data_IF_552536842015
#
_entry.id   IF_552536842015
#
_cell.length_a   1.000
_cell.length_b   1.000
_cell.length_c   1.000
_cell.angle_alpha   90.00
_cell.angle_beta   90.00
_cell.angle_gamma   90.00
#
_symmetry.space_group_name_H-M   'P 1'
#
loop_
_entity.id
_entity.type
_entity.pdbx_description
1 polymer ?
#
# COMPACT_ATOMS: atom_id res chain seq x y z
N UNK A 1 77.46 27.81 -2.86
CA UNK A 1 76.94 26.66 -2.23
C UNK A 1 75.50 26.38 -1.45
N UNK A 2 74.85 26.88 -0.97
CA UNK A 2 73.56 27.16 -0.66
C UNK A 2 72.74 26.86 -1.18
N UNK A 3 72.62 26.42 -2.42
CA UNK A 3 71.23 26.17 -3.43
C UNK A 3 71.28 24.69 -3.46
N UNK A 4 72.35 24.01 -3.11
CA UNK A 4 72.30 22.66 -3.69
C UNK A 4 71.91 21.99 -2.13
N UNK A 5 72.27 22.44 -1.20
CA UNK A 5 71.75 21.70 0.40
C UNK A 5 69.63 21.67 0.48
N UNK A 6 69.49 22.91 -0.38
CA UNK A 6 68.27 23.07 -0.62
C UNK A 6 67.15 22.09 -1.32
N UNK A 7 67.69 21.13 -2.59
CA UNK A 7 67.10 20.79 -3.28
C UNK A 7 67.46 19.21 -2.60
N UNK A 8 68.32 18.64 -1.64
CA UNK A 8 67.80 17.72 -1.06
C UNK A 8 67.21 17.33 0.38
N UNK A 9 66.90 18.46 0.82
CA UNK A 9 65.51 18.17 2.07
C UNK A 9 64.58 17.80 0.83
N UNK A 10 63.83 19.00 -0.27
CA UNK A 10 62.66 18.55 -0.82
C UNK A 10 62.93 17.04 -1.76
N UNK A 11 64.16 16.54 -1.61
CA UNK A 11 64.19 15.02 -2.29
C UNK A 11 63.91 13.99 -1.32
N UNK A 12 64.13 13.94 -0.26
CA UNK A 12 64.46 13.29 1.13
C UNK A 12 62.40 13.08 2.10
N UNK A 13 61.83 13.57 1.12
CA UNK A 13 60.33 13.68 1.33
C UNK A 13 59.29 12.89 1.22
N UNK A 14 60.07 11.90 0.24
CA UNK A 14 59.22 10.74 -0.32
C UNK A 14 59.25 9.26 0.42
N UNK A 15 59.66 9.10 2.05
CA UNK A 15 59.85 8.41 2.91
C UNK A 15 58.20 8.70 3.57
N UNK A 16 58.23 9.99 3.98
CA UNK A 16 56.95 10.80 4.85
C UNK A 16 55.41 10.57 3.94
N UNK A 17 55.70 10.76 2.68
CA UNK A 17 54.45 10.59 1.43
C UNK A 17 54.29 9.50 1.41
N UNK A 18 54.88 8.49 1.63
CA UNK A 18 54.95 7.03 1.46
C UNK A 18 53.83 6.59 2.76
N UNK A 19 54.05 7.27 3.71
CA UNK A 19 53.57 6.91 5.32
C UNK A 19 52.23 7.10 4.81
N UNK A 20 51.90 8.75 4.67
CA UNK A 20 50.81 9.36 4.37
C UNK A 20 50.17 8.79 3.63
N UNK A 21 50.45 8.12 2.32
CA UNK A 21 49.66 7.62 1.19
C UNK A 21 49.05 6.53 2.03
N UNK A 22 49.72 5.67 2.65
CA UNK A 22 49.42 4.18 3.41
C UNK A 22 48.34 4.46 4.24
N UNK A 23 48.41 5.57 5.39
CA UNK A 23 47.39 6.30 6.04
C UNK A 23 46.08 6.62 5.56
N UNK A 24 46.39 7.25 4.42
CA UNK A 24 45.05 7.59 3.64
C UNK A 24 44.65 6.23 2.84
N UNK A 25 45.32 5.35 1.98
CA UNK A 25 44.98 4.18 1.38
C UNK A 25 44.06 3.34 2.59
N UNK A 26 44.57 3.21 3.87
CA UNK A 26 44.04 2.24 4.77
C UNK A 26 42.59 2.97 5.38
N UNK A 27 42.69 4.12 5.37
CA UNK A 27 41.51 5.07 5.70
C UNK A 27 40.11 4.77 4.89
N UNK A 28 40.49 5.13 3.34
CA UNK A 28 39.91 5.13 2.07
C UNK A 28 39.17 3.16 1.85
N UNK A 29 40.06 2.65 2.64
CA UNK A 29 39.80 1.11 2.26
C UNK A 29 38.13 1.00 3.60
N UNK A 30 38.91 1.49 4.32
CA UNK A 30 38.11 1.36 5.59
C UNK A 30 36.36 2.08 5.54
N UNK A 31 36.35 2.79 4.79
CA UNK A 31 35.36 4.21 4.46
C UNK A 31 34.83 3.08 3.82
N UNK A 32 34.93 2.39 2.52
CA UNK A 32 34.88 1.79 1.39
C UNK A 32 33.99 0.50 1.70
N UNK A 33 34.43 -0.23 2.64
CA UNK A 33 33.97 -1.54 3.75
C UNK A 33 32.93 -1.10 4.30
N UNK A 34 32.33 -0.27 4.75
CA UNK A 34 31.45 0.47 5.99
C UNK A 34 30.09 0.91 4.97
N UNK A 35 30.75 1.69 3.52
CA UNK A 35 29.71 1.91 2.75
C UNK A 35 29.46 0.64 1.87
N UNK A 36 29.72 -0.19 2.38
CA UNK A 36 28.76 -1.74 1.64
C UNK A 36 28.29 -2.21 2.44
N UNK A 37 28.63 -2.41 3.76
CA UNK A 37 27.49 -2.99 4.63
C UNK A 37 26.41 -2.00 5.14
N UNK A 38 26.41 -0.44 5.00
CA UNK A 38 25.40 0.40 4.95
C UNK A 38 24.53 0.02 3.62
N UNK A 39 25.07 0.26 2.32
CA UNK A 39 24.72 -0.34 1.33
C UNK A 39 23.87 -1.37 1.16
N UNK A 40 24.36 -2.67 1.54
CA UNK A 40 23.94 -3.99 1.83
C UNK A 40 22.44 -3.67 3.02
N UNK A 41 22.49 -2.96 4.14
CA UNK A 41 21.64 -3.02 5.13
C UNK A 41 20.48 -2.28 4.55
N UNK A 42 20.63 -1.22 3.81
CA UNK A 42 19.47 -0.44 2.77
C UNK A 42 19.11 -1.45 2.43
N UNK A 43 19.44 -1.94 1.11
CA UNK A 43 18.51 -3.29 0.22
C UNK A 43 17.77 -4.11 0.97
N UNK A 44 18.54 -4.96 2.16
CA UNK A 44 17.61 -5.67 3.07
C UNK A 44 16.66 -5.08 3.77
N UNK A 45 16.45 -3.65 4.26
CA UNK A 45 15.41 -2.74 4.90
C UNK A 45 14.40 -2.89 3.73
N UNK A 46 14.65 -2.45 2.45
CA UNK A 46 13.43 -2.36 1.29
C UNK A 46 12.69 -3.86 1.29
N UNK A 47 13.40 -4.56 1.12
CA UNK A 47 12.91 -5.96 0.75
C UNK A 47 12.03 -6.29 1.93
N UNK A 48 12.45 -6.18 3.51
CA UNK A 48 11.59 -5.99 3.90
C UNK A 48 10.53 -5.36 3.93
N UNK A 49 10.39 -3.92 3.39
CA UNK A 49 9.32 -3.27 3.69
C UNK A 49 8.06 -3.54 2.30
N UNK A 50 8.77 -3.79 1.44
CA UNK A 50 8.47 -4.61 -0.09
C UNK A 50 7.43 -6.08 0.52
N UNK A 51 8.22 -6.29 1.61
CA UNK A 51 7.58 -7.93 2.12
C UNK A 51 6.18 -7.44 2.72
N UNK A 52 6.68 -6.48 3.57
CA UNK A 52 5.61 -5.90 4.65
C UNK A 52 4.52 -5.39 3.73
N UNK A 53 4.77 -4.55 2.47
CA UNK A 53 3.79 -4.36 2.49
C UNK A 53 3.18 -5.15 0.96
N UNK A 54 3.24 -5.96 0.44
CA UNK A 54 2.61 -7.16 -0.01
C UNK A 54 1.80 -7.89 0.47
N UNK A 55 2.04 -7.83 1.95
CA UNK A 55 1.04 -8.70 2.97
C UNK A 55 0.37 -8.17 3.26
N UNK A 56 0.49 -6.74 3.32
CA UNK A 56 -0.73 -5.64 4.11
C UNK A 56 -1.76 -5.23 2.81
N UNK A 57 -0.93 -5.12 1.83
CA UNK A 57 -2.25 -5.04 0.30
C UNK A 57 -2.93 -5.83 0.07
N UNK A 58 -2.15 -7.36 0.22
CA UNK A 58 -2.91 -8.71 -0.01
C UNK A 58 -3.79 -9.08 1.19
N UNK A 59 -3.87 -8.66 2.00
CA UNK A 59 -5.02 -8.63 3.20
C UNK A 59 -6.00 -7.73 3.36
N UNK A 60 -5.59 -5.95 3.12
CA UNK A 60 -6.31 -5.65 2.72
C UNK A 60 -7.74 -5.86 1.37
N UNK A 61 -6.67 -6.19 0.41
CA UNK A 61 -7.45 -6.62 -1.05
C UNK A 61 -9.03 -7.78 -0.29
N UNK A 62 -8.13 -8.76 1.01
CA UNK A 62 -9.49 -9.87 1.37
C UNK A 62 -9.91 -9.54 2.54
N UNK A 63 -9.66 -8.28 3.11
CA UNK A 63 -10.48 -8.03 4.17
C UNK A 63 -11.78 -8.24 4.43
N UNK A 64 -12.71 -7.82 3.21
CA UNK A 64 -13.91 -8.44 3.47
C UNK A 64 -14.76 -9.66 2.43
N UNK A 65 -14.98 -10.47 2.77
CA UNK A 65 -15.91 -11.49 1.72
C UNK A 65 -15.86 -11.22 0.54
N UNK A 66 -16.29 -11.86 -0.29
CA UNK A 66 -16.88 -11.46 -1.76
C UNK A 66 -18.24 -10.62 -1.76
N UNK A 67 -18.90 -11.17 -0.89
CA UNK A 67 -20.32 -9.99 -0.50
C UNK A 67 -20.09 -9.00 0.18
N UNK A 68 -19.09 -8.45 0.50
CA UNK A 68 -18.79 -7.67 1.23
C UNK A 68 -19.84 -6.74 2.66
N UNK A 69 -20.13 -8.71 3.53
CA UNK A 69 -21.46 -8.47 3.88
C UNK A 69 -21.05 -8.58 5.62
N UNK A 70 -19.58 -9.04 5.44
CA UNK A 70 -18.40 -9.70 7.11
C UNK A 70 -16.64 -9.58 6.77
N UNK A 71 -16.35 -9.37 7.58
CA UNK A 71 -15.18 -9.21 7.48
C UNK A 71 -14.36 -10.87 7.35
N UNK A 72 -13.43 -10.49 6.60
CA UNK A 72 -12.72 -12.18 6.33
C UNK A 72 -12.19 -12.48 7.09
N UNK A 73 -12.90 -13.62 8.02
CA UNK A 73 -11.26 -14.15 8.98
C UNK A 73 -9.68 -15.03 8.20
N UNK A 74 -10.08 -15.10 7.09
CA UNK A 74 -8.84 -15.39 6.31
C UNK A 74 -8.04 -14.56 6.29
N UNK A 75 -8.11 -13.29 5.98
CA UNK A 75 -7.44 -12.10 5.64
C UNK A 75 -5.79 -11.86 6.29
N UNK A 76 -5.94 -12.12 7.50
CA UNK A 76 -4.69 -12.09 8.26
C UNK A 76 -3.87 -13.64 7.89
N UNK A 77 -4.24 -14.51 7.27
CA UNK A 77 -3.40 -15.64 6.71
C UNK A 77 -3.34 -15.59 5.59
N UNK A 78 -3.51 -14.60 4.62
CA UNK A 78 -3.77 -14.29 3.00
C UNK A 78 -2.55 -13.42 3.27
N UNK A 79 -2.39 -12.31 4.04
CA UNK A 79 -1.71 -11.26 4.57
C UNK A 79 -0.22 -11.65 4.96
N UNK A 80 -0.28 -12.91 5.93
CA UNK A 80 0.96 -13.69 6.21
C UNK A 80 1.73 -14.33 5.12
N UNK A 81 0.64 -15.07 4.33
CA UNK A 81 1.42 -16.21 2.78
C UNK A 81 1.64 -14.94 1.76
N UNK A 82 1.30 -13.98 1.83
CA UNK A 82 1.96 -12.85 0.74
C UNK A 82 3.20 -12.76 1.17
N UNK A 83 3.52 -11.86 2.86
CA UNK A 83 4.69 -11.63 3.15
C UNK A 83 5.62 -12.09 3.33
N UNK A 84 5.35 -13.75 3.25
CA UNK A 84 6.40 -14.83 3.59
C UNK A 84 6.81 -15.39 2.41
N UNK A 85 5.86 -14.87 0.77
CA UNK A 85 6.35 -15.32 -0.20
C UNK A 85 7.54 -14.05 -0.89
N UNK A 86 8.00 -13.34 0.15
CA UNK A 86 9.14 -12.36 -0.33
C UNK A 86 10.41 -12.82 0.67
N UNK A 87 11.39 -12.37 0.00
CA UNK A 87 13.01 -12.85 0.67
C UNK A 87 13.36 -11.41 0.69
N UNK A 88 14.44 -11.86 1.65
CA UNK A 88 15.50 -10.91 2.01
C UNK A 88 16.85 -11.03 1.68
N UNK A 89 17.60 -10.75 0.98
CA UNK A 89 19.04 -11.15 0.93
C UNK A 89 19.04 -13.39 0.58
N UNK A 90 17.80 -13.47 -0.46
CA UNK A 90 17.76 -14.78 -0.69
C UNK A 90 17.09 -15.56 0.67
N UNK A 91 16.51 -15.53 1.87
CA UNK A 91 16.33 -16.09 2.57
C UNK A 91 14.95 -15.91 2.92
N UNK A 92 13.85 -16.33 3.53
CA UNK A 92 12.85 -15.91 3.75
C UNK A 92 12.64 -14.86 4.52
N UNK A 93 11.51 -13.57 4.36
CA UNK A 93 11.28 -13.29 5.41
C UNK A 93 10.47 -13.74 6.68
N UNK A 94 10.88 -13.57 7.82
CA UNK A 94 9.73 -13.96 9.23
C UNK A 94 8.89 -13.27 9.48
N UNK A 95 7.63 -13.67 9.62
CA UNK A 95 6.20 -13.17 9.93
C UNK A 95 6.18 -13.96 11.24
N UNK A 96 5.89 -13.38 12.76
CA UNK A 96 5.52 -13.86 13.49
C UNK A 96 4.05 -14.05 14.09
N UNK A 97 3.84 -14.49 15.06
CA UNK A 97 2.32 -14.42 15.87
C UNK A 97 2.07 -13.36 16.40
N UNK A 98 0.70 -12.56 15.57
CA UNK A 98 1.00 -10.84 16.23
C UNK A 98 1.40 -9.97 15.38
N UNK A 99 2.00 -10.62 14.18
CA UNK A 99 3.13 -9.42 13.24
C UNK A 99 1.89 -8.45 12.33
N UNK A 100 0.30 -10.04 11.83
CA UNK A 100 -0.23 -9.68 11.37
C UNK A 100 -1.64 -9.29 11.91
N UNK A 101 -2.07 -8.35 11.84
CA UNK A 101 -3.58 -7.90 12.26
C UNK A 101 -4.12 -6.90 11.41
N UNK A 102 -5.88 -7.60 11.63
CA UNK A 102 -6.82 -6.65 11.57
C UNK A 102 -7.19 -5.97 12.12
N UNK A 103 -7.46 -4.74 11.86
CA UNK A 103 -8.32 -3.70 12.59
C UNK A 103 -8.59 -2.33 12.06
N UNK A 104 -8.73 -1.70 12.80
CA UNK A 104 -9.10 -0.20 12.51
C UNK A 104 -8.09 1.04 12.39
N UNK A 105 -7.78 1.57 11.32
CA UNK A 105 -6.66 2.76 10.62
C UNK A 105 -7.71 3.89 10.85
N UNK A 106 -7.84 4.78 11.73
CA UNK A 106 -7.72 6.05 11.85
C UNK A 106 -7.14 7.39 10.61
N UNK A 107 -7.87 7.47 10.36
CA UNK A 107 -7.62 8.97 9.21
C UNK A 107 -6.86 10.09 10.14
N UNK A 108 -8.14 10.59 11.01
CA UNK A 108 -7.80 11.75 11.66
C UNK A 108 -6.28 11.44 12.65
N UNK A 109 -6.03 10.67 13.48
CA UNK A 109 -4.97 10.27 14.40
C UNK A 109 -3.83 9.63 13.46
N UNK A 110 -3.59 8.94 12.23
CA UNK A 110 -3.14 8.00 11.75
C UNK A 110 -2.28 7.08 12.73
N UNK A 111 -3.65 6.46 13.16
CA UNK A 111 -3.11 5.61 13.86
C UNK A 111 -3.96 4.04 14.00
N UNK A 112 -3.30 2.55 13.47
CA UNK A 112 -3.72 1.30 13.78
C UNK A 112 -4.11 0.85 14.94
N UNK A 113 -5.18 0.61 15.17
CA UNK A 113 -5.85 0.07 16.68
C UNK A 113 -6.50 -1.60 16.11
N UNK A 114 -5.57 -2.60 15.92
CA UNK A 114 -5.84 -4.06 16.13
C UNK A 114 -7.70 -4.81 16.98
N UNK A 115 -8.22 -5.31 16.00
CA UNK A 115 -9.28 -5.54 16.14
C UNK A 115 -9.50 -6.85 15.48
N UNK A 116 -9.92 -7.93 16.18
CA UNK A 116 -10.12 -9.37 15.61
C UNK A 116 -11.60 -9.81 15.34
N UNK A 117 -12.75 -8.56 15.69
CA UNK A 117 -14.22 -8.83 15.18
C UNK A 117 -14.23 -9.12 13.67
N UNK A 118 -15.42 -9.69 13.50
CA UNK A 118 -15.56 -10.47 11.86
C UNK A 118 -17.05 -9.72 11.76
N UNK A 119 -17.51 -9.25 12.84
CA UNK A 119 -18.89 -8.16 12.45
C UNK A 119 -18.45 -7.02 11.57
N UNK A 120 -19.40 -6.66 10.23
CA UNK A 120 -19.85 -5.54 9.75
C UNK A 120 -19.89 -4.19 10.70
N UNK A 121 -19.33 -3.36 10.10
CA UNK A 121 -20.35 -2.21 11.20
C UNK A 121 -21.38 -1.39 9.97
N UNK A 122 -22.37 -0.52 10.25
CA UNK A 122 -23.58 0.00 9.78
C UNK A 122 -22.82 1.03 9.10
N UNK A 123 -23.19 1.29 7.42
CA UNK A 123 -21.97 2.11 6.61
C UNK A 123 -23.28 3.16 6.29
N UNK A 124 -24.85 3.19 6.35
CA UNK A 124 -25.71 3.97 6.03
C UNK A 124 -26.37 5.16 7.18
N UNK A 125 -25.94 6.28 6.83
CA UNK A 125 -26.33 7.24 7.37
C UNK A 125 -25.44 7.45 8.61
N UNK A 126 -24.29 7.19 8.47
CA UNK A 126 -22.95 7.37 9.18
C UNK A 126 -22.26 8.54 8.36
N UNK A 127 -21.72 9.42 9.02
CA UNK A 127 -20.34 9.79 8.57
C UNK A 127 -19.15 9.50 8.43
N UNK A 128 -18.27 9.98 7.33
CA UNK A 128 -16.46 9.80 7.49
C UNK A 128 -16.13 9.94 8.95
N UNK A 129 -16.10 11.05 9.54
CA UNK A 129 -15.78 11.28 10.72
C UNK A 129 -16.40 10.30 11.66
N UNK A 130 -17.43 9.77 11.80
CA UNK A 130 -18.08 8.50 12.93
C UNK A 130 -17.89 7.40 12.30
N UNK A 131 -17.43 7.05 11.51
CA UNK A 131 -17.17 5.85 10.74
C UNK A 131 -15.54 5.34 10.96
N UNK A 132 -14.85 6.97 10.77
CA UNK A 132 -13.50 6.63 11.45
C UNK A 132 -13.16 6.76 12.92
N UNK A 133 -14.03 7.49 13.75
CA UNK A 133 -13.73 7.00 15.36
C UNK A 133 -14.08 5.71 15.94
N UNK A 134 -15.11 4.94 15.17
CA UNK A 134 -14.94 3.58 14.97
C UNK A 134 -14.52 2.29 15.16
N UNK A 135 -13.51 2.06 16.28
CA UNK A 135 -12.65 1.39 16.65
C UNK A 135 -13.33 -0.52 15.84
N UNK A 136 -14.64 -0.48 15.98
CA UNK A 136 -15.45 -1.69 15.45
C UNK A 136 -15.43 -1.69 14.15
N UNK A 137 -15.15 -0.78 13.18
CA UNK A 137 -15.17 -0.41 11.73
C UNK A 137 -13.55 -1.04 11.23
N UNK A 138 -13.26 -2.42 10.64
CA UNK A 138 -12.42 -3.19 10.69
C UNK A 138 -12.09 -2.84 8.81
N UNK A 139 -10.81 -1.75 8.94
CA UNK A 139 -10.83 -1.47 7.59
C UNK A 139 -9.23 -1.43 7.16
N UNK A 140 -8.70 -1.79 8.03
CA UNK A 140 -6.90 -2.10 7.73
C UNK A 140 -6.61 -3.06 7.81
N UNK A 141 -4.97 -3.91 7.79
CA UNK A 141 -4.35 -4.53 7.99
C UNK A 141 -3.34 -4.05 8.09
N UNK A 142 -2.34 -4.43 9.24
CA UNK A 142 -0.76 -4.41 9.60
C UNK A 142 0.07 -5.48 9.46
N UNK A 143 1.03 -5.51 9.34
CA UNK A 143 1.96 -6.39 8.71
C UNK A 143 3.18 -5.90 8.98
N UNK A 144 4.04 -7.13 10.20
CA UNK A 144 5.28 -6.62 10.57
C UNK A 144 6.23 -7.80 9.71
N UNK A 145 7.48 -7.16 8.69
CA UNK A 145 8.31 -8.26 8.40
C UNK A 145 9.71 -7.96 8.78
N UNK A 146 10.20 -9.34 9.43
CA UNK A 146 11.36 -9.15 10.42
C UNK A 146 12.54 -9.73 9.54
N UNK A 147 13.87 -9.66 10.54
CA UNK A 147 14.66 -10.80 10.05
C UNK A 147 15.38 -10.33 11.56
N UNK A 148 15.44 -11.56 11.97
CA UNK A 148 15.39 -11.82 13.90
C UNK A 148 15.92 -12.83 13.85
N UNK A 149 15.72 -14.40 13.50
CA UNK A 149 16.19 -15.82 13.33
C UNK A 149 17.56 -16.42 12.12
N UNK A 150 17.15 -15.40 11.21
CA UNK A 150 18.33 -15.09 10.04
C UNK A 150 18.79 -13.19 10.29
N UNK A 151 19.52 -12.70 11.48
CA UNK A 151 20.06 -11.45 10.84
C UNK A 151 20.73 -11.29 10.02
N UNK A 152 20.85 -9.98 8.94
CA UNK A 152 21.23 -9.28 8.27
C UNK A 152 22.60 -9.54 7.99
N UNK A 153 22.87 -10.09 7.41
CA UNK A 153 24.75 -10.37 7.22
C UNK A 153 25.73 -8.76 7.07
N UNK A 154 26.54 -8.97 8.17
CA UNK A 154 27.43 -7.17 8.24
C UNK A 154 28.82 -7.87 7.58
N UNK A 155 29.72 -7.26 6.66
CA UNK A 155 30.67 -7.56 6.43
C UNK A 155 32.36 -6.93 6.96
N UNK A 156 31.59 -5.78 7.15
CA UNK A 156 33.00 -5.15 7.87
C UNK A 156 32.52 -4.76 9.39
N UNK A 157 31.51 -4.23 9.81
CA UNK A 157 31.28 -4.65 11.23
C UNK A 157 31.47 -5.54 11.96
N UNK A 158 31.91 -7.12 10.78
CA UNK A 158 32.45 -8.10 11.76
C UNK A 158 33.17 -7.92 12.58
N UNK A 159 34.48 -7.45 12.06
CA UNK A 159 35.93 -6.84 12.17
C UNK A 159 35.53 -6.29 14.35
N UNK A 160 34.47 -5.61 14.66
CA UNK A 160 33.92 -5.11 15.88
C UNK A 160 32.98 -6.05 16.50
N UNK A 161 33.09 -7.37 16.08
CA UNK A 161 32.09 -8.11 16.73
C UNK A 161 30.54 -8.25 16.28
N UNK A 162 29.83 -7.29 15.30
CA UNK A 162 28.56 -6.80 14.70
C UNK A 162 28.80 -8.12 13.94
N UNK A 163 28.02 -9.49 13.85
CA UNK A 163 27.92 -10.36 12.88
C UNK A 163 26.91 -10.54 12.30
N UNK A 164 25.71 -9.51 12.39
CA UNK A 164 24.83 -9.30 11.91
C UNK A 164 24.01 -7.93 12.27
N UNK A 165 22.78 -7.80 11.40
CA UNK A 165 21.95 -6.60 12.09
C UNK A 165 20.47 -7.42 12.46
N UNK A 166 19.89 -7.05 13.21
CA UNK A 166 18.15 -7.69 13.33
C UNK A 166 17.45 -6.21 12.75
N UNK A 167 16.59 -6.55 11.92
CA UNK A 167 15.08 -5.37 11.87
C UNK A 167 14.00 -5.90 11.36
N UNK A 168 13.00 -5.01 11.31
CA UNK A 168 11.89 -4.79 11.18
C UNK A 168 11.55 -4.26 10.35
N UNK A 169 10.43 -4.20 9.60
CA UNK A 169 9.46 -2.91 8.73
C UNK A 169 8.41 -3.29 9.08
N UNK A 170 7.44 -2.02 8.68
CA UNK A 170 5.92 -2.10 9.16
C UNK A 170 5.07 -1.49 8.19
N UNK A 171 4.19 -2.90 8.01
CA UNK A 171 3.24 -1.73 6.63
C UNK A 171 1.47 -1.75 7.21
N UNK A 172 1.09 -0.74 6.87
CA UNK A 172 -0.05 -0.62 6.94
C UNK A 172 -0.97 -0.39 5.90
N UNK A 173 -2.54 -1.32 5.23
CA UNK A 173 -3.05 -1.08 4.09
C UNK A 173 -4.43 -0.65 4.82
N UNK A 174 -5.44 0.16 4.29
CA UNK A 174 -6.71 0.32 4.39
C UNK A 174 -7.50 0.28 3.22
N UNK A 175 -8.56 0.33 3.59
CA UNK A 175 -10.10 -0.10 2.61
C UNK A 175 -10.67 1.75 3.02
N UNK A 176 -10.44 2.90 2.24
CA UNK A 176 -10.91 4.06 2.64
C UNK A 176 -12.19 4.24 2.11
N UNK A 177 -12.96 5.16 2.74
CA UNK A 177 -14.24 5.55 2.40
C UNK A 177 -14.05 5.61 0.51
N UNK A 178 -15.25 5.44 -0.54
CA UNK A 178 -15.50 6.11 -1.27
C UNK A 178 -15.50 7.82 -0.92
N UNK A 179 -14.64 8.45 -1.54
CA UNK A 179 -14.42 10.02 -1.63
C UNK A 179 -15.94 10.52 -1.96
N UNK A 180 -16.19 11.87 -2.02
CA UNK A 180 -17.17 12.92 -2.18
C UNK A 180 -16.39 12.81 -3.32
N UNK A 181 -17.15 12.90 -4.77
CA UNK A 181 -17.47 13.63 -5.73
C UNK A 181 -17.86 15.01 -5.72
N UNK A 182 -16.88 16.07 -5.97
CA UNK A 182 -17.57 17.34 -6.51
C UNK A 182 -18.59 17.22 -7.49
N UNK A 183 -19.62 18.61 -7.67
CA UNK A 183 -20.15 18.21 -9.45
C UNK A 183 -19.23 18.32 -10.49
N UNK A 184 -19.16 17.05 -11.28
CA UNK A 184 -18.36 16.96 -12.64
C UNK A 184 -16.96 16.42 -12.58
N UNK A 185 -16.74 16.27 -11.35
CA UNK A 185 -14.91 15.36 -11.28
C UNK A 185 -15.13 14.01 -12.01
N UNK A 186 -16.19 13.40 -12.23
CA UNK A 186 -15.88 12.26 -12.71
C UNK A 186 -17.03 12.34 -14.28
N UNK A 187 -16.41 12.02 -15.26
CA UNK A 187 -17.15 12.38 -16.68
C UNK A 187 -18.65 11.55 -16.95
N UNK A 188 -18.81 10.57 -15.83
CA UNK A 188 -19.86 9.70 -16.05
C UNK A 188 -20.22 9.00 -14.42
N UNK A 189 -21.04 9.55 -14.08
CA UNK A 189 -21.88 8.08 -13.33
C UNK A 189 -22.57 7.44 -14.14
N UNK A 190 -22.93 6.22 -13.63
CA UNK A 190 -24.04 5.32 -14.25
C UNK A 190 -24.89 5.90 -12.86
N UNK A 191 -25.58 6.40 -13.41
CA UNK A 191 -26.94 6.38 -12.85
C UNK A 191 -28.40 5.20 -12.84
N UNK A 192 -28.44 4.52 -11.91
CA UNK A 192 -29.82 3.38 -11.90
C UNK A 192 -30.82 4.27 -11.52
N UNK A 193 -32.07 3.98 -12.01
CA UNK A 193 -33.39 4.82 -11.36
C UNK A 193 -33.25 3.45 -10.18
N UNK A 194 -33.95 3.79 -8.89
CA UNK A 194 -34.09 3.61 -7.92
C UNK A 194 -35.29 2.01 -7.98
N UNK A 195 -36.34 2.44 -8.95
CA UNK A 195 -37.59 1.53 -8.91
C UNK A 195 -37.02 0.57 -10.02
N UNK A 196 -35.99 0.57 -11.04
CA UNK A 196 -35.06 -0.55 -11.46
C UNK A 196 -34.38 -1.52 -10.69
N UNK A 197 -34.44 -0.97 -9.10
CA UNK A 197 -33.30 -1.73 -8.57
C UNK A 197 -34.57 -2.43 -7.08
N UNK A 198 -35.65 -2.07 -7.08
CA UNK A 198 -37.08 -2.24 -6.59
C UNK A 198 -37.59 -2.92 -6.93
N UNK A 199 -38.04 -4.02 -5.68
CA UNK A 199 -39.64 -4.81 -6.23
C UNK A 199 -40.41 -5.11 -4.96
N UNK A 200 -41.50 -4.37 -4.76
CA UNK A 200 -41.98 -3.87 -3.64
C UNK A 200 -41.60 -3.61 -2.35
N UNK A 201 -40.77 -2.50 -2.93
CA UNK A 201 -39.76 -1.53 -1.36
C UNK A 201 -38.63 -2.45 -1.12
N UNK A 202 -38.10 -3.40 -1.92
CA UNK A 202 -37.38 -4.55 -1.35
C UNK A 202 -36.50 -4.32 -2.72
N UNK A 203 -34.90 -3.99 -2.40
CA UNK A 203 -33.34 -4.40 -3.19
C UNK A 203 -33.70 -5.88 -3.74
N UNK A 204 -33.84 -5.89 -5.26
CA UNK A 204 -33.34 -7.89 -5.97
C UNK A 204 -32.40 -7.87 -6.91
N UNK A 205 -31.46 -8.45 -6.11
CA UNK A 205 -30.15 -8.77 -7.14
C UNK A 205 -29.93 -10.25 -7.66
N UNK A 206 -31.27 -10.82 -7.80
CA UNK A 206 -31.38 -12.07 -8.28
C UNK A 206 -31.56 -12.48 -9.49
N UNK A 207 -31.15 -11.52 -10.48
CA UNK A 207 -31.48 -12.26 -11.90
C UNK A 207 -30.81 -10.80 -12.55
N UNK A 208 -29.79 -10.87 -13.78
CA UNK A 208 -29.80 -9.77 -14.35
C UNK A 208 -30.81 -9.25 -14.96
N UNK A 209 -31.06 -7.63 -14.67
CA UNK A 209 -32.41 -7.16 -15.31
C UNK A 209 -31.59 -6.16 -16.54
N UNK A 210 -32.22 -6.97 -18.21
CA UNK A 210 -32.09 -6.04 -19.28
C UNK A 210 -32.68 -4.89 -19.24
N UNK A 211 -31.77 -3.61 -19.12
CA UNK A 211 -31.94 -2.56 -19.26
C UNK A 211 -32.96 -2.50 -21.02
N UNK A 212 -33.77 -2.39 -20.83
CA UNK A 212 -34.83 -2.13 -22.30
C UNK A 212 -34.94 -0.44 -22.46
N UNK A 213 -33.92 -0.17 -23.35
CA UNK A 213 -35.07 1.19 -24.39
C UNK A 213 -35.30 1.03 -25.62
N UNK A 214 -35.96 0.13 -25.71
CA UNK A 214 -36.69 -0.06 -26.98
C UNK A 214 -38.43 0.94 -26.99
N UNK A 215 -39.18 0.25 -27.62
CA UNK A 215 -40.28 1.39 -28.24
C UNK A 215 -41.40 0.61 -27.29
N UNK A 216 -41.31 0.00 -26.33
CA UNK A 216 -42.58 -0.48 -25.51
C UNK A 216 -42.84 0.68 -24.15
N UNK A 217 -43.90 0.92 -24.01
CA UNK A 217 -44.65 2.61 -23.45
C UNK A 217 -44.44 1.77 -21.88
N UNK A 218 -44.53 0.61 -21.78
CA UNK A 218 -44.53 0.27 -20.03
C UNK A 218 -43.54 -0.50 -19.51
N UNK A 219 -42.14 -0.34 -20.62
CA UNK A 219 -40.63 -0.85 -20.18
C UNK A 219 -39.71 -0.49 -20.43
N UNK A 220 -39.65 1.41 -21.40
CA UNK A 220 -38.86 1.15 -22.45
C UNK A 220 -37.84 2.33 -21.77
N UNK A 221 -37.68 2.79 -20.31
CA UNK A 221 -36.64 3.49 -19.58
C UNK A 221 -35.98 3.26 -18.48
N UNK A 222 -35.39 2.25 -18.76
CA UNK A 222 -34.59 1.19 -17.60
C UNK A 222 -33.06 1.32 -17.58
N UNK A 223 -33.08 1.89 -18.62
CA UNK A 223 -31.21 3.11 -18.62
C UNK A 223 -31.28 3.59 -20.02
N UNK A 224 -30.74 4.53 -20.28
CA UNK A 224 -30.02 5.31 -21.43
C UNK A 224 -29.40 6.13 -21.20
N UNK A 225 -28.77 6.85 -22.59
CA UNK A 225 -27.26 7.65 -21.99
C UNK A 225 -28.19 9.00 -21.83
N UNK A 226 -27.77 9.69 -20.45
CA UNK A 226 -28.00 10.87 -20.20
C UNK A 226 -27.79 12.13 -20.90
N UNK A 227 -28.33 13.05 -20.86
CA UNK A 227 -27.98 14.92 -20.95
C UNK A 227 -28.21 15.44 -19.70
N UNK A 228 -27.48 16.31 -19.19
CA UNK A 228 -27.55 16.68 -18.40
C UNK A 228 -28.58 17.21 -17.92
N UNK A 229 -29.96 17.24 -18.64
CA UNK A 229 -31.20 18.19 -18.31
C UNK A 229 -32.07 17.49 -17.48
N UNK A 230 -31.91 18.64 -16.55
CA UNK A 230 -32.24 17.67 -15.29
C UNK A 230 -33.75 18.00 -14.94
N UNK A 231 -34.77 18.46 -15.99
CA UNK A 231 -36.54 18.65 -16.22
C UNK A 231 -37.36 17.28 -15.50
N UNK A 232 -36.50 16.22 -15.67
CA UNK A 232 -37.14 15.03 -15.56
C UNK A 232 -35.90 13.65 -15.28
N UNK A 233 -35.53 13.29 -14.28
CA UNK A 233 -34.99 12.66 -13.84
C UNK A 233 -35.29 10.99 -14.19
N UNK A 234 -36.17 10.63 -14.66
CA UNK A 234 -36.27 9.21 -15.37
C UNK A 234 -36.78 9.04 -16.63
N UNK A 235 -37.21 10.08 -17.32
CA UNK A 235 -37.73 9.78 -18.47
C UNK A 235 -36.92 10.85 -19.77
N UNK A 236 -35.83 11.96 -19.02
CA UNK A 236 -34.84 12.72 -19.76
C UNK A 236 -33.93 12.25 -20.66
N UNK A 237 -33.86 11.11 -21.13
CA UNK A 237 -32.70 10.51 -22.07
C UNK A 237 -32.18 10.86 -23.25
N UNK A 238 -31.37 11.27 -23.54
CA UNK A 238 -30.81 11.80 -24.70
C UNK A 238 -30.53 10.58 -25.98
N UNK A 239 -31.90 11.42 -26.90
CA UNK A 239 -31.79 10.16 -28.28
C UNK A 239 -30.21 9.26 -28.70
N UNK A 240 -30.06 8.35 -28.65
CA UNK A 240 -29.11 7.84 -29.42
C UNK A 240 -28.47 8.12 -30.62
N UNK A 241 -29.30 8.77 -31.31
CA UNK A 241 -29.23 9.55 -32.77
C UNK A 241 -28.68 10.94 -32.32
N UNK A 242 -28.69 11.64 -31.48
CA UNK A 242 -28.00 12.66 -31.19
C UNK A 242 -26.54 13.04 -31.05
N UNK A 243 -26.35 11.63 -30.02
CA UNK A 243 -24.82 11.34 -29.06
C UNK A 243 -23.96 10.73 -30.62
N UNK A 244 -24.60 9.73 -31.47
CA UNK A 244 -23.78 9.38 -32.60
C UNK A 244 -22.99 10.20 -33.53
N UNK A 245 -23.13 11.45 -33.65
CA UNK A 245 -22.60 12.58 -33.93
C UNK A 245 -21.69 13.07 -32.91
N UNK A 246 -21.25 12.97 -31.74
CA UNK A 246 -20.67 13.88 -31.08
C UNK A 246 -19.23 12.56 -30.73
N UNK A 247 -19.66 11.47 -31.29
CA UNK A 247 -18.24 10.33 -31.22
C UNK A 247 -17.40 10.09 -32.73
#
# INVERSE_FOLDING_TARGET
>A
MKKILMQSILRNQRGATAILVGLCLFSFIGFGALAVDIGHLCVARNELQNAADAGALAGARFLYNEDGTAVNAGANQIAHDAATANMSELAPVEVNGGDVQRGHWSFATRTFTPNDTLLPVDLWNVSTDELDANINFINAVRVTARRQAMPIASFFARIFGHVGFQHAADAVAYIGFAGTLGPLDVDQPIAICEDSLLTGDQYTCNVGRMINSGQDTTTNETGGWTSFNQDDPCTGGTNAQEVKSLV
#
